data_IF_332364187670
#
_entry.id   IF_332364187670
#
_cell.length_a   1.000
_cell.length_b   1.000
_cell.length_c   1.000
_cell.angle_alpha   90.00
_cell.angle_beta   90.00
_cell.angle_gamma   90.00
#
_symmetry.space_group_name_H-M   'P 1'
#
loop_
_entity.id
_entity.type
_entity.pdbx_description
1 polymer ?
#
# COMPACT_ATOMS: atom_id res chain seq x y z
N UNK A 1 20.41 -6.90 -17.78
CA UNK A 1 19.26 -6.36 -18.00
C UNK A 1 17.88 -6.89 -16.81
N UNK A 2 17.42 -6.27 -16.73
CA UNK A 2 16.61 -6.78 -15.42
C UNK A 2 15.59 -8.27 -15.77
N UNK A 3 15.50 -8.87 -14.53
CA UNK A 3 14.54 -10.21 -14.97
C UNK A 3 12.76 -8.98 -15.13
N UNK A 4 12.20 -10.29 -15.55
CA UNK A 4 10.93 -9.91 -15.44
C UNK A 4 10.09 -10.21 -14.03
N UNK A 5 10.34 -10.68 -13.46
CA UNK A 5 10.11 -10.98 -11.66
C UNK A 5 10.67 -9.48 -10.86
N UNK A 6 11.61 -8.74 -11.16
CA UNK A 6 11.90 -7.95 -10.74
C UNK A 6 11.30 -6.72 -11.43
N UNK A 7 11.22 -6.45 -12.15
CA UNK A 7 10.08 -5.46 -12.98
C UNK A 7 8.53 -5.79 -12.55
N UNK A 8 7.94 -6.55 -12.41
CA UNK A 8 7.16 -7.15 -11.67
C UNK A 8 6.73 -7.18 -10.21
N UNK A 9 7.87 -7.10 -9.48
CA UNK A 9 7.81 -6.86 -8.15
C UNK A 9 7.83 -5.27 -7.79
N UNK A 10 8.72 -4.76 -8.62
CA UNK A 10 8.64 -2.92 -8.56
C UNK A 10 7.40 -2.34 -9.09
N UNK A 11 6.82 -2.68 -9.54
CA UNK A 11 5.52 -1.97 -10.81
C UNK A 11 4.50 -2.42 -9.36
N UNK A 12 4.37 -3.41 -8.73
CA UNK A 12 3.55 -4.06 -7.19
C UNK A 12 3.94 -2.73 -6.31
N UNK A 13 4.55 -3.00 -6.14
CA UNK A 13 5.30 -2.22 -5.32
C UNK A 13 4.92 -0.95 -5.19
N UNK A 14 5.11 0.47 -6.45
CA UNK A 14 4.80 1.72 -7.16
C UNK A 14 2.92 1.41 -6.68
N UNK A 15 2.23 0.37 -7.20
CA UNK A 15 0.97 0.42 -7.49
C UNK A 15 0.48 0.25 -6.22
N UNK A 16 0.85 -0.31 -4.68
CA UNK A 16 0.52 -0.91 -3.63
C UNK A 16 0.66 0.45 -3.22
N UNK A 17 1.98 1.17 -2.94
CA UNK A 17 2.18 2.76 -1.97
C UNK A 17 1.63 3.72 -2.78
N UNK A 18 0.76 3.79 -4.40
CA UNK A 18 0.38 4.64 -4.42
C UNK A 18 -1.13 4.90 -4.27
N UNK A 19 -2.04 3.56 -3.99
CA UNK A 19 -3.31 3.13 -3.61
C UNK A 19 -3.25 2.99 -1.98
N UNK A 20 -2.16 2.79 -1.30
CA UNK A 20 -2.61 3.09 0.01
C UNK A 20 -2.36 3.99 0.51
N UNK A 21 -1.14 4.77 -0.01
CA UNK A 21 -1.09 6.74 0.25
C UNK A 21 -2.71 7.75 -0.27
N UNK A 22 -2.68 7.03 -1.69
CA UNK A 22 -4.41 7.98 -1.67
C UNK A 22 -5.47 7.82 -0.44
N UNK A 23 -5.24 6.08 -0.12
CA UNK A 23 -7.25 5.46 0.61
C UNK A 23 -6.48 6.15 2.06
N UNK A 24 -4.97 6.54 2.70
CA UNK A 24 -4.62 7.01 3.93
C UNK A 24 -5.51 8.72 3.84
N UNK A 25 -4.94 9.72 2.57
CA UNK A 25 -5.60 10.84 2.58
C UNK A 25 -6.51 11.03 2.33
N UNK A 26 -7.39 9.89 1.57
CA UNK A 26 -8.85 10.18 1.45
C UNK A 26 -9.45 9.96 2.72
N UNK A 27 -9.13 9.53 3.84
CA UNK A 27 -9.76 9.46 5.08
C UNK A 27 -8.89 10.50 6.16
N UNK A 28 -8.17 11.04 5.85
CA UNK A 28 -7.33 11.85 6.80
C UNK A 28 -7.18 11.01 7.99
N UNK A 29 -6.14 9.85 7.46
CA UNK A 29 -5.23 9.21 8.14
C UNK A 29 -6.25 8.17 8.88
N UNK A 30 -7.27 7.85 9.02
CA UNK A 30 -8.22 6.96 9.55
C UNK A 30 -7.78 5.87 9.08
N UNK A 31 -6.47 4.85 9.32
CA UNK A 31 -5.96 3.69 9.27
C UNK A 31 -7.29 2.45 9.26
N UNK A 32 -8.24 2.48 10.43
CA UNK A 32 -9.25 1.36 9.91
C UNK A 32 -10.16 1.67 9.22
N UNK A 33 -10.80 2.83 8.69
CA UNK A 33 -11.34 3.29 7.28
C UNK A 33 -10.16 3.20 5.79
N UNK A 34 -9.28 3.70 5.98
CA UNK A 34 -8.71 3.31 4.71
C UNK A 34 -8.69 1.41 4.28
N UNK A 35 -8.12 1.08 5.62
CA UNK A 35 -7.98 -0.29 5.54
C UNK A 35 -9.52 -1.10 4.56
N UNK A 36 -10.59 -0.47 5.01
CA UNK A 36 -11.75 -1.05 4.85
C UNK A 36 -12.16 -0.50 3.17
N UNK A 37 -11.77 1.05 3.01
CA UNK A 37 -11.76 0.96 1.76
C UNK A 37 -10.85 0.31 0.91
N UNK A 38 -9.41 -0.26 1.32
CA UNK A 38 -8.70 -1.01 0.40
C UNK A 38 -9.40 -2.57 0.39
N UNK A 39 -10.40 -2.56 1.09
CA UNK A 39 -10.84 -4.20 1.47
C UNK A 39 -9.80 -5.08 2.03
N UNK A 40 -8.80 -4.76 2.98
CA UNK A 40 -8.19 -5.73 3.47
C UNK A 40 -7.92 -5.45 5.22
N UNK A 41 -7.48 -6.37 5.92
CA UNK A 41 -7.48 -6.70 7.41
C UNK A 41 -6.69 -4.73 7.86
N UNK A 42 -6.97 -4.34 9.02
CA UNK A 42 -6.02 -3.14 9.75
C UNK A 42 -4.38 -3.45 10.07
N UNK A 43 -4.32 -4.97 10.25
CA UNK A 43 -3.02 -5.60 10.36
C UNK A 43 -2.39 -5.43 8.84
N UNK A 44 -2.47 -5.98 7.68
CA UNK A 44 -2.12 -5.98 6.52
C UNK A 44 -1.76 -4.81 6.23
N UNK A 45 -2.82 -3.65 5.80
CA UNK A 45 -2.54 -2.03 6.06
C UNK A 45 -1.44 -2.14 6.79
N UNK A 46 -1.35 -2.21 7.84
CA UNK A 46 -0.16 -1.67 9.15
C UNK A 46 0.94 -2.24 8.67
N UNK A 47 1.14 -3.37 8.26
CA UNK A 47 2.45 -4.82 7.60
C UNK A 47 3.20 -3.47 6.61
N UNK A 48 2.03 -3.43 5.01
CA UNK A 48 2.13 -2.64 4.03
C UNK A 48 3.09 -1.50 4.07
N UNK A 49 2.48 -0.80 5.41
CA UNK A 49 2.77 0.86 5.45
C UNK A 49 4.36 0.90 6.04
N UNK A 50 4.31 -0.28 6.98
CA UNK A 50 5.91 -0.50 7.59
C UNK A 50 6.87 -0.68 6.23
N UNK A 51 6.78 -1.99 5.78
CA UNK A 51 7.53 -2.36 4.63
C UNK A 51 7.78 -1.01 3.22
N UNK A 52 6.52 -0.88 2.94
CA UNK A 52 6.99 0.04 1.91
C UNK A 52 7.05 2.11 2.49
N UNK A 53 7.27 1.60 3.86
CA UNK A 53 7.85 3.31 4.51
C UNK A 53 7.24 4.28 3.88
N UNK A 54 5.32 4.04 4.29
CA UNK A 54 4.68 5.15 4.24
C UNK A 54 4.36 6.02 5.28
N UNK A 55 4.95 7.32 5.45
CA UNK A 55 4.40 8.43 6.31
C UNK A 55 3.17 8.80 6.37
#
# INVERSE_FOLDING_TARGET
DLTLKEITADVISQVERRKISNALESVAGNRTQAARNLGISLRSLMYKIKELEIR
#
